data_IF_723879192749
#
_entry.id   IF_723879192749
#
_cell.length_a   1.000
_cell.length_b   1.000
_cell.length_c   1.000
_cell.angle_alpha   90.00
_cell.angle_beta   90.00
_cell.angle_gamma   90.00
#
_symmetry.space_group_name_H-M   'P 1'
#
loop_
_entity.id
_entity.type
_entity.pdbx_description
1 polymer ?
#
# COMPACT_ATOMS: atom_id res chain seq x y z
N UNK A 1 -6.31 3.90 11.15
CA UNK A 1 -4.66 4.00 10.05
C UNK A 1 -4.29 5.58 9.68
N UNK A 2 -3.38 5.84 10.45
CA UNK A 2 -2.37 6.81 9.53
C UNK A 2 -1.82 6.88 9.01
N UNK A 3 -1.65 7.38 7.81
CA UNK A 3 -0.80 7.48 6.35
C UNK A 3 1.06 6.53 7.01
N UNK A 4 1.86 7.15 7.56
CA UNK A 4 2.38 6.26 8.18
C UNK A 4 2.50 5.19 8.89
N UNK A 5 1.44 4.35 9.49
CA UNK A 5 0.88 3.42 10.07
C UNK A 5 0.87 2.36 8.45
N UNK A 6 0.28 3.23 7.64
CA UNK A 6 0.13 2.50 6.26
C UNK A 6 1.79 1.98 5.41
N UNK A 7 2.54 3.06 5.24
CA UNK A 7 3.14 2.81 4.75
C UNK A 7 4.35 2.47 5.80
N UNK A 8 4.37 1.87 6.89
CA UNK A 8 5.21 0.94 7.70
C UNK A 8 4.72 -0.43 7.27
N UNK A 9 3.45 -0.73 7.06
CA UNK A 9 3.01 -2.02 6.58
C UNK A 9 3.18 -2.58 5.27
N UNK A 10 3.05 -1.12 4.52
CA UNK A 10 3.96 -1.68 2.57
C UNK A 10 5.27 -1.67 2.71
N UNK A 11 6.01 -1.23 3.08
CA UNK A 11 7.43 -1.62 3.63
C UNK A 11 8.02 -3.37 4.18
N UNK A 12 7.18 -3.47 5.21
CA UNK A 12 7.11 -4.35 5.47
C UNK A 12 6.51 -5.73 4.98
N UNK A 13 5.79 -5.75 4.16
CA UNK A 13 5.30 -6.99 3.33
C UNK A 13 6.28 -6.48 1.99
N UNK A 14 6.54 -5.92 1.55
CA UNK A 14 7.32 -5.69 0.85
C UNK A 14 9.13 -6.37 0.91
N UNK A 15 9.57 -6.02 2.05
CA UNK A 15 10.69 -7.04 2.53
C UNK A 15 10.10 -8.44 2.87
N UNK A 16 9.14 -8.64 3.06
CA UNK A 16 8.65 -9.92 3.11
C UNK A 16 8.40 -11.03 1.42
N UNK A 17 8.22 -10.17 0.83
CA UNK A 17 8.09 -10.70 -0.58
C UNK A 17 9.15 -10.63 -0.93
N UNK A 18 10.66 -9.99 -0.91
CA UNK A 18 11.48 -9.96 -1.20
C UNK A 18 12.48 -11.67 -0.77
N UNK A 19 12.45 -11.77 0.71
CA UNK A 19 12.47 -12.59 1.13
C UNK A 19 12.07 -14.32 0.58
N UNK A 20 11.06 -13.91 0.50
CA UNK A 20 10.04 -14.75 -0.09
C UNK A 20 10.61 -15.66 -1.54
N UNK A 21 10.71 -14.58 -2.73
CA UNK A 21 10.94 -14.45 -3.93
C UNK A 21 12.50 -15.17 -3.52
N UNK A 22 13.77 -14.80 -3.04
CA UNK A 22 14.66 -14.89 -2.85
C UNK A 22 15.06 -16.51 -2.75
N UNK A 23 13.68 -16.96 -1.42
CA UNK A 23 14.02 -18.56 -1.76
C UNK A 23 13.14 -19.18 -1.91
N UNK A 24 11.79 -19.08 -3.00
CA UNK A 24 11.33 -19.80 -3.88
C UNK A 24 10.69 -19.31 -4.72
N UNK A 25 11.74 -18.43 -5.69
CA UNK A 25 11.38 -18.03 -6.73
C UNK A 25 10.40 -16.99 -7.37
N UNK A 26 9.89 -16.33 -8.51
CA UNK A 26 9.27 -15.75 -8.82
C UNK A 26 7.95 -16.26 -8.61
N UNK A 27 7.76 -16.87 -9.52
CA UNK A 27 6.47 -18.12 -9.66
C UNK A 27 5.94 -18.93 -8.85
N UNK A 28 6.34 -19.11 -7.87
CA UNK A 28 5.97 -19.33 -6.50
C UNK A 28 4.60 -19.20 -6.10
N UNK A 29 3.43 -20.15 -5.63
CA UNK A 29 2.92 -20.08 -5.07
C UNK A 29 2.51 -18.88 -3.44
N UNK A 30 3.98 -18.61 -2.78
CA UNK A 30 4.07 -17.82 -1.90
C UNK A 30 4.50 -16.19 -2.38
N UNK A 31 5.31 -16.70 -3.48
CA UNK A 31 5.21 -15.36 -4.18
C UNK A 31 4.19 -14.38 -4.63
N UNK A 32 3.28 -15.54 -5.26
CA UNK A 32 2.21 -15.03 -6.07
C UNK A 32 1.38 -13.87 -4.60
N UNK A 33 1.38 -15.35 -3.75
CA UNK A 33 0.70 -14.90 -3.11
C UNK A 33 0.58 -13.63 -2.07
N UNK A 34 2.01 -13.34 -2.02
CA UNK A 34 3.18 -12.28 -0.99
C UNK A 34 3.06 -10.86 -2.01
N UNK A 35 2.89 -10.98 -3.50
CA UNK A 35 2.67 -9.82 -4.59
C UNK A 35 1.29 -10.02 -4.89
N UNK A 36 0.17 -9.88 -4.37
CA UNK A 36 -0.96 -9.65 -4.30
C UNK A 36 -1.37 -9.26 -2.69
N UNK A 37 -0.78 -9.62 -2.00
CA UNK A 37 -1.15 -8.57 -0.49
C UNK A 37 -0.52 -7.76 -0.52
N UNK A 38 0.69 -7.39 -1.02
CA UNK A 38 1.47 -5.68 -1.11
C UNK A 38 0.46 -5.40 -2.09
N UNK A 39 -0.02 -5.46 -3.53
CA UNK A 39 -1.07 -4.82 -4.40
C UNK A 39 -2.09 -4.16 -3.40
N UNK A 40 -2.80 -5.15 -2.58
CA UNK A 40 -3.98 -4.68 -1.79
C UNK A 40 -3.63 -3.50 -0.69
N UNK A 41 -2.57 -3.73 -0.07
CA UNK A 41 -1.55 -2.85 0.31
C UNK A 41 -1.65 -1.31 -0.12
N UNK A 42 -0.87 -1.21 -1.53
CA UNK A 42 -0.56 -0.50 -2.12
C UNK A 42 -2.36 0.20 -2.61
N UNK A 43 -3.39 -0.64 -2.84
CA UNK A 43 -4.50 -0.06 -3.14
C UNK A 43 -5.83 0.76 -1.98
N UNK A 44 -5.15 0.56 -0.99
CA UNK A 44 -5.60 0.92 -0.12
C UNK A 44 -4.95 2.24 0.30
N UNK A 45 -3.41 2.45 0.47
CA UNK A 45 -2.97 3.34 0.17
C UNK A 45 -3.53 4.45 -0.68
N UNK A 46 -3.83 4.25 -1.54
CA UNK A 46 -3.95 4.33 -2.94
C UNK A 46 -4.99 5.63 -2.88
N UNK A 47 -5.80 4.52 -2.16
CA UNK A 47 -7.81 5.18 -1.85
C UNK A 47 -7.66 6.57 -0.31
N UNK A 48 -6.87 6.00 0.90
CA UNK A 48 -6.60 6.91 1.60
C UNK A 48 -6.03 8.42 1.02
N UNK A 49 -5.32 8.79 0.51
CA UNK A 49 -4.74 9.51 -0.39
C UNK A 49 -5.70 9.88 -1.41
N UNK A 50 -6.04 9.55 -2.00
CA UNK A 50 -7.49 10.25 -3.29
C UNK A 50 -8.36 10.79 -2.20
N UNK A 51 -8.80 9.99 -1.20
CA UNK A 51 -9.98 10.89 -0.21
C UNK A 51 -9.22 11.63 0.42
N UNK A 52 -7.90 11.90 1.36
CA UNK A 52 -6.88 13.28 2.09
C UNK A 52 -7.33 14.23 0.85
N UNK A 53 -6.82 14.35 -0.59
CA UNK A 53 -6.94 14.90 -1.69
C UNK A 53 -8.23 15.43 -2.04
N UNK A 54 -8.93 14.85 -1.49
CA UNK A 54 -10.51 15.37 -1.95
C UNK A 54 -11.20 16.00 -0.93
N UNK A 55 -11.09 15.65 0.51
CA UNK A 55 -10.92 16.83 1.32
C UNK A 55 -10.49 17.91 1.91
N UNK A 56 -9.14 18.01 1.37
CA UNK A 56 -8.73 19.26 1.10
C UNK A 56 -8.47 20.17 -0.29
N UNK A 57 -9.55 19.63 -0.87
CA UNK A 57 -9.76 20.57 -2.17
C UNK A 57 -11.13 20.90 -1.63
N UNK A 58 -12.38 20.40 -1.07
CA UNK A 58 -13.46 21.02 -0.51
C UNK A 58 -13.19 21.91 0.07
N UNK A 59 -12.09 21.23 1.22
CA UNK A 59 -11.79 22.78 2.88
C UNK A 59 -11.28 24.15 1.82
N UNK A 60 -10.56 24.12 0.70
CA UNK A 60 -9.62 25.16 -0.01
C UNK A 60 -10.86 25.76 -0.87
N UNK A 61 -11.75 25.04 -0.93
CA UNK A 61 -13.30 25.75 -1.71
C UNK A 61 -14.35 26.79 -0.96
N UNK A 62 -13.88 26.53 0.17
CA UNK A 62 -15.05 26.33 1.67
C UNK A 62 -14.40 28.27 1.87
N UNK A 63 -13.31 28.67 1.90
CA UNK A 63 -12.59 29.45 1.90
C UNK A 63 -12.06 30.45 1.14
N UNK A 64 -12.64 30.58 0.22
CA UNK A 64 -12.44 31.37 -0.78
C UNK A 64 -13.79 31.80 -1.34
#
# INVERSE_FOLDING_TARGET
MSKQEMLLKIEKKRSELAKIVQHTGLNSDPALQGSQELDHLLNQYTKLYEQHLHTMNYSKKMFQ
#
